data_IF_517538443067
#
_entry.id   IF_517538443067
#
_cell.length_a   1.000
_cell.length_b   1.000
_cell.length_c   1.000
_cell.angle_alpha   90.00
_cell.angle_beta   90.00
_cell.angle_gamma   90.00
#
_symmetry.space_group_name_H-M   'P 1'
#
loop_
_entity.id
_entity.type
_entity.pdbx_description
1 polymer ?
#
# COMPACT_ATOMS: atom_id res chain seq x y z
N UNK A 1 -9.70 -7.82 -8.95
CA UNK A 1 -8.58 -6.65 -9.84
C UNK A 1 -7.66 -6.24 -9.20
N UNK A 2 -6.49 -6.20 -10.05
CA UNK A 2 -5.41 -5.85 -9.09
C UNK A 2 -4.80 -4.41 -9.70
N UNK A 3 -4.41 -3.00 -8.77
CA UNK A 3 -4.08 -2.15 -9.90
C UNK A 3 -2.55 -2.06 -8.95
N UNK A 4 -1.64 -1.65 -10.63
CA UNK A 4 -0.10 -1.52 -9.85
C UNK A 4 0.02 -0.35 -10.77
N UNK A 5 1.28 0.90 -10.26
CA UNK A 5 1.67 1.79 -11.06
C UNK A 5 3.24 1.11 -11.50
N UNK A 6 4.30 1.07 -12.12
CA UNK A 6 6.00 0.87 -11.73
C UNK A 6 6.53 2.51 -12.64
N UNK A 7 7.26 2.88 -11.48
CA UNK A 7 8.30 3.64 -11.73
C UNK A 7 9.98 3.27 -11.75
N UNK A 8 10.83 3.65 -12.59
CA UNK A 8 11.88 3.81 -12.63
C UNK A 8 13.09 4.93 -12.35
N UNK A 9 13.85 5.30 -11.49
CA UNK A 9 14.47 6.54 -11.48
C UNK A 9 15.46 6.57 -10.51
N UNK A 10 16.11 7.31 -10.37
CA UNK A 10 17.21 7.32 -8.77
C UNK A 10 16.90 7.16 -7.94
N UNK A 11 18.06 7.04 -6.68
CA UNK A 11 17.77 7.02 -5.15
C UNK A 11 16.94 8.38 -5.17
N UNK A 12 17.26 9.59 -5.60
CA UNK A 12 16.48 10.97 -5.08
C UNK A 12 15.06 10.87 -5.82
N UNK A 13 14.92 10.28 -6.72
CA UNK A 13 13.40 10.09 -7.23
C UNK A 13 12.82 9.26 -6.34
N UNK A 14 12.91 8.48 -6.07
CA UNK A 14 12.51 7.43 -5.08
C UNK A 14 11.67 7.94 -3.52
N UNK A 15 13.22 8.92 -2.92
CA UNK A 15 13.06 9.44 -1.57
C UNK A 15 11.85 10.46 -1.92
N UNK A 16 12.12 10.99 -2.97
CA UNK A 16 11.13 12.01 -2.85
C UNK A 16 9.21 11.34 -3.37
N UNK A 17 9.30 10.30 -4.34
CA UNK A 17 8.07 9.97 -4.38
C UNK A 17 7.61 9.07 -3.05
N UNK A 18 8.42 8.49 -2.29
CA UNK A 18 7.97 7.90 -0.70
C UNK A 18 8.07 8.54 0.25
N UNK A 19 8.37 10.03 0.36
CA UNK A 19 7.86 11.18 0.82
C UNK A 19 6.51 11.99 0.60
N UNK A 20 5.83 11.84 -0.52
CA UNK A 20 4.66 12.02 -0.89
C UNK A 20 3.60 10.91 -0.79
N UNK A 21 3.59 9.72 -1.83
CA UNK A 21 2.92 8.90 -1.33
C UNK A 21 2.42 8.01 0.24
N UNK A 22 3.11 8.39 0.95
CA UNK A 22 3.18 7.39 1.90
C UNK A 22 1.89 8.78 2.74
N UNK A 23 2.15 9.91 3.36
CA UNK A 23 1.57 10.63 3.48
C UNK A 23 0.22 10.89 2.44
N UNK A 24 -0.10 10.76 1.81
CA UNK A 24 -0.82 10.96 0.97
C UNK A 24 -1.98 9.29 0.93
N UNK A 25 -1.15 8.27 1.46
CA UNK A 25 -1.96 7.17 1.81
C UNK A 25 -2.77 7.40 3.20
N UNK A 26 -2.27 7.72 3.73
CA UNK A 26 -2.61 8.19 5.33
C UNK A 26 -3.29 9.38 5.34
N UNK A 27 -3.76 10.19 4.21
CA UNK A 27 -4.32 11.37 4.30
C UNK A 27 -5.55 10.44 3.37
N UNK A 28 -5.72 9.30 2.57
CA UNK A 28 -6.63 8.87 2.35
C UNK A 28 -6.68 9.68 0.38
N UNK A 29 -5.46 10.01 0.45
CA UNK A 29 -5.25 10.69 -1.24
C UNK A 29 -4.52 10.24 -2.30
N UNK A 30 -3.74 9.10 -1.44
CA UNK A 30 -2.89 8.73 -2.96
C UNK A 30 -4.24 7.78 -3.79
N UNK A 31 -3.67 7.41 -4.61
CA UNK A 31 -4.61 7.31 -6.19
C UNK A 31 -3.51 6.26 -6.78
N UNK A 32 -4.02 4.60 -6.97
CA UNK A 32 -3.61 3.75 -7.79
C UNK A 32 -3.95 3.79 -8.84
N UNK A 33 -3.70 3.74 -10.41
CA UNK A 33 -4.31 3.94 -11.92
C UNK A 33 -5.75 4.51 -11.51
N UNK A 34 -5.78 5.91 -10.91
CA UNK A 34 -7.10 6.56 -10.74
C UNK A 34 -8.26 5.75 -9.71
N UNK A 35 -7.63 5.10 -9.11
CA UNK A 35 -8.30 4.59 -7.85
C UNK A 35 -7.71 4.51 -6.26
N UNK A 36 -8.64 5.37 -5.61
CA UNK A 36 -8.19 5.80 -4.38
C UNK A 36 -8.28 4.45 -3.22
N UNK A 37 -7.06 4.58 -2.79
CA UNK A 37 -6.41 4.04 -1.91
C UNK A 37 -7.49 4.30 -0.31
N UNK A 38 -7.96 3.67 0.53
CA UNK A 38 -8.24 4.41 1.75
C UNK A 38 -8.49 2.51 2.68
N UNK A 39 -7.06 3.33 3.91
CA UNK A 39 -7.17 2.19 5.02
C UNK A 39 -7.93 2.38 5.51
N UNK A 40 -8.63 1.03 5.84
CA UNK A 40 -9.83 1.13 7.23
C UNK A 40 -9.44 1.45 8.83
N UNK A 41 -9.87 2.58 9.10
CA UNK A 41 -9.48 3.29 10.33
C UNK A 41 -9.92 2.37 11.66
N UNK A 42 -10.93 1.35 11.38
CA UNK A 42 -11.46 0.70 12.74
C UNK A 42 -11.06 -1.53 12.58
N UNK A 43 -9.97 -1.38 11.51
CA UNK A 43 -9.62 -2.77 11.09
C UNK A 43 -8.47 -2.94 11.35
N UNK A 44 -7.82 -4.36 11.82
CA UNK A 44 -6.19 -4.63 12.02
C UNK A 44 -5.51 -4.60 10.33
N UNK A 45 -4.31 -3.67 10.67
CA UNK A 45 -3.68 -4.05 9.05
C UNK A 45 -2.93 -5.11 9.85
N UNK A 46 -2.74 -6.32 8.34
CA UNK A 46 -1.37 -6.58 8.13
C UNK A 46 -0.30 -6.12 7.53
N UNK A 47 0.69 -5.53 8.50
CA UNK A 47 1.90 -5.08 7.71
C UNK A 47 3.24 -6.17 7.26
N UNK A 48 4.15 -5.83 6.39
CA UNK A 48 5.21 -6.77 6.65
C UNK A 48 6.42 -5.58 5.73
N UNK A 49 7.61 -6.58 6.67
CA UNK A 49 9.05 -5.92 5.13
C UNK A 49 9.22 -6.39 5.27
N UNK A 50 10.11 -6.99 4.01
CA UNK A 50 10.91 -8.12 3.29
C UNK A 50 12.08 -7.47 2.73
N UNK A 51 13.39 -8.04 3.22
CA UNK A 51 14.57 -7.34 2.20
C UNK A 51 15.20 -8.48 1.92
N UNK A 52 15.59 -8.50 0.73
CA UNK A 52 16.52 -9.49 0.13
C UNK A 52 17.45 -8.90 -1.06
N UNK A 53 18.88 -9.78 -0.15
CA UNK A 53 19.77 -9.12 -1.74
C UNK A 53 20.58 -10.43 -1.81
N UNK A 54 21.40 -10.01 -3.15
CA UNK A 54 22.25 -11.29 -3.35
C UNK A 54 23.51 -10.62 -4.68
N UNK A 55 24.01 -11.47 -5.28
CA UNK A 55 25.13 -11.07 -5.99
C UNK A 55 24.58 -9.74 -7.04
N UNK A 56 23.64 -9.80 -7.30
CA UNK A 56 22.86 -8.96 -8.15
C UNK A 56 22.64 -7.69 -7.73
N UNK A 57 22.29 -7.60 -6.39
CA UNK A 57 21.35 -6.24 -6.12
C UNK A 57 20.56 -6.68 -4.92
N UNK A 58 20.22 -5.76 -4.47
CA UNK A 58 18.86 -5.76 -3.65
C UNK A 58 17.50 -5.37 -4.18
N UNK A 59 16.38 -5.50 -2.98
CA UNK A 59 15.10 -5.43 -3.43
C UNK A 59 14.45 -5.06 -1.90
N UNK A 60 13.45 -4.31 -1.63
CA UNK A 60 12.96 -4.24 -0.36
C UNK A 60 11.59 -3.86 -1.10
N UNK A 61 10.72 -4.63 -0.12
CA UNK A 61 9.23 -4.23 -0.36
C UNK A 61 8.46 -3.99 0.99
N UNK A 62 7.71 -2.92 1.34
CA UNK A 62 7.15 -3.02 2.53
C UNK A 62 5.45 -3.07 1.63
N UNK A 63 4.74 -4.24 2.44
CA UNK A 63 3.48 -4.88 2.22
C UNK A 63 2.38 -4.39 3.51
N UNK A 64 1.46 -3.84 3.06
CA UNK A 64 -0.15 -3.32 3.71
C UNK A 64 -0.63 -4.34 3.16
N UNK A 65 -1.82 -5.08 4.16
CA UNK A 65 -3.03 -5.38 3.55
C UNK A 65 -4.25 -5.28 5.00
N UNK A 66 -4.93 -5.43 4.32
CA UNK A 66 -6.34 -5.40 5.19
C UNK A 66 -7.41 -5.94 4.71
N UNK A 67 -8.16 -6.69 5.68
CA UNK A 67 -9.01 -7.40 5.42
C UNK A 67 -10.76 -6.38 5.42
N UNK A 68 -11.46 -7.11 4.76
CA UNK A 68 -12.55 -5.56 4.57
C UNK A 68 -14.00 -6.49 5.63
N UNK A 69 -14.25 -6.08 6.68
CA UNK A 69 -14.68 -6.12 7.62
C UNK A 69 -16.02 -6.57 7.05
N UNK A 70 -16.57 -7.75 7.02
CA UNK A 70 -17.89 -8.46 6.18
C UNK A 70 -18.77 -7.90 7.35
N UNK A 71 -19.68 -7.19 7.00
CA UNK A 71 -20.69 -6.63 7.73
C UNK A 71 -22.13 -7.79 7.23
N UNK A 72 -21.76 -9.18 7.83
CA UNK A 72 -22.62 -9.84 7.67
C UNK A 72 -23.74 -8.90 8.80
N UNK A 73 -24.62 -8.44 7.99
CA UNK A 73 -26.14 -7.59 8.31
C UNK A 73 -26.47 -8.80 8.31
N UNK A 74 -26.64 -9.58 9.94
CA UNK A 74 -27.81 -10.42 10.33
C UNK A 74 -28.98 -10.00 10.09
N UNK A 75 -29.62 -10.56 8.76
CA UNK A 75 -31.35 -9.71 8.81
C UNK A 75 -31.80 -10.91 9.11
N UNK A 76 -31.92 -11.23 10.33
CA UNK A 76 -32.99 -11.92 11.33
C UNK A 76 -33.97 -11.24 11.02
N UNK A 77 -35.10 -11.22 10.01
CA UNK A 77 -36.55 -11.38 10.16
C UNK A 77 -37.37 -12.44 10.46
#
# INVERSE_FOLDING_TARGET
MKYQESYLGTRAEFGEFVKKAVPELFSGRLTVEGKSVSLPADAELDYKVKYDEDEQGGSVTIKVAWEKESLEIDLDD
#
